data_IF_310322938372
#
_entry.id   IF_310322938372
#
_cell.length_a   1.000
_cell.length_b   1.000
_cell.length_c   1.000
_cell.angle_alpha   90.00
_cell.angle_beta   90.00
_cell.angle_gamma   90.00
#
_symmetry.space_group_name_H-M   'P 1'
#
loop_
_entity.id
_entity.type
_entity.pdbx_description
1 polymer ?
#
# COMPACT_ATOMS: atom_id res chain seq x y z
N UNK A 1 29.27 -12.01 -10.28
CA UNK A 1 28.47 -11.58 -10.86
C UNK A 1 27.63 -10.74 -9.66
N UNK A 2 27.58 -9.38 -10.21
CA UNK A 2 26.76 -8.71 -9.36
C UNK A 2 25.24 -8.97 -8.72
N UNK A 3 25.21 -9.15 -8.15
CA UNK A 3 23.51 -9.35 -7.47
C UNK A 3 22.89 -8.52 -8.08
N UNK A 4 21.83 -8.96 -8.76
CA UNK A 4 20.61 -8.05 -9.06
C UNK A 4 19.77 -9.33 -9.91
N UNK A 5 18.32 -8.95 -9.65
CA UNK A 5 16.87 -9.06 -9.98
C UNK A 5 16.82 -8.96 -11.97
N UNK A 6 16.46 -10.45 -12.55
CA UNK A 6 15.60 -10.10 -14.11
C UNK A 6 14.36 -9.42 -13.39
N UNK A 7 14.36 -8.33 -14.08
CA UNK A 7 13.36 -7.28 -14.36
C UNK A 7 12.16 -7.93 -15.47
N UNK A 8 10.92 -7.72 -15.25
CA UNK A 8 10.24 -8.71 -16.32
C UNK A 8 9.51 -10.09 -16.33
N UNK A 9 10.93 -10.72 -15.37
CA UNK A 9 10.76 -12.29 -15.67
C UNK A 9 9.41 -12.73 -15.50
N UNK A 10 9.00 -13.55 -16.12
CA UNK A 10 7.93 -14.31 -16.69
C UNK A 10 6.92 -13.63 -16.74
N UNK A 11 6.69 -12.73 -17.14
CA UNK A 11 5.75 -11.37 -17.39
C UNK A 11 5.16 -11.63 -19.12
N UNK A 12 4.13 -12.26 -19.69
CA UNK A 12 3.97 -12.56 -20.66
C UNK A 12 2.88 -11.51 -21.31
N UNK A 13 2.52 -10.39 -22.59
CA UNK A 13 2.03 -9.28 -22.80
C UNK A 13 1.86 -8.09 -21.23
N UNK A 14 3.01 -7.72 -21.16
CA UNK A 14 3.75 -6.47 -20.00
C UNK A 14 2.91 -5.32 -20.79
N UNK A 15 2.85 -4.73 -22.02
CA UNK A 15 1.68 -3.82 -22.58
C UNK A 15 0.66 -3.84 -21.67
N UNK A 16 -0.30 -5.05 -21.19
CA UNK A 16 -1.27 -4.84 -20.72
C UNK A 16 -1.35 -4.27 -19.00
N UNK A 17 -0.48 -4.72 -18.84
CA UNK A 17 0.36 -4.07 -17.41
C UNK A 17 -0.24 -2.55 -17.56
N UNK A 18 0.35 -1.81 -18.65
CA UNK A 18 0.07 -0.65 -18.77
C UNK A 18 -1.30 -0.10 -19.18
N UNK A 19 -1.84 -0.88 -19.92
CA UNK A 19 -3.14 -0.49 -20.23
C UNK A 19 -4.04 -0.41 -18.75
N UNK A 20 -4.24 -1.31 -18.39
CA UNK A 20 -4.47 -1.72 -16.99
C UNK A 20 -4.09 -0.97 -16.05
N UNK A 21 -2.80 -0.62 -15.75
CA UNK A 21 -2.75 0.87 -14.44
C UNK A 21 -3.22 2.03 -15.45
N UNK A 22 -3.00 2.46 -16.47
CA UNK A 22 -4.17 3.80 -17.06
C UNK A 22 -5.44 3.82 -16.95
N UNK A 23 -5.98 2.48 -17.09
CA UNK A 23 -7.56 2.17 -16.77
C UNK A 23 -7.62 2.76 -14.91
N UNK A 24 -7.23 2.12 -14.14
CA UNK A 24 -7.13 1.92 -12.52
C UNK A 24 -6.91 3.40 -12.23
N UNK A 25 -5.90 4.17 -12.90
CA UNK A 25 -5.58 5.67 -12.58
C UNK A 25 -6.77 6.46 -13.31
N UNK A 26 -6.88 6.06 -13.96
CA UNK A 26 -8.28 6.76 -14.90
C UNK A 26 -9.60 6.53 -13.57
N UNK A 27 -9.95 5.62 -13.20
CA UNK A 27 -11.21 5.23 -12.71
C UNK A 27 -10.99 5.77 -11.14
N UNK A 28 -9.86 5.88 -10.63
CA UNK A 28 -9.18 6.71 -9.25
C UNK A 28 -9.22 7.85 -9.11
N UNK A 29 -8.76 8.54 -10.50
CA UNK A 29 -8.88 9.97 -10.83
C UNK A 29 -10.58 10.32 -10.72
N UNK A 30 -11.46 9.71 -11.77
CA UNK A 30 -12.73 9.50 -11.48
C UNK A 30 -13.58 9.73 -10.02
N UNK A 31 -13.00 8.64 -9.80
CA UNK A 31 -13.70 8.83 -8.12
C UNK A 31 -13.40 9.97 -7.11
N UNK A 32 -12.01 10.36 -7.46
CA UNK A 32 -11.13 11.55 -6.76
C UNK A 32 -11.92 12.87 -6.81
N UNK A 33 -12.14 12.77 -8.77
CA UNK A 33 -12.90 14.42 -9.03
C UNK A 33 -14.27 14.11 -8.30
N UNK A 34 -15.17 13.21 -8.73
CA UNK A 34 -16.24 12.87 -7.96
C UNK A 34 -16.49 13.35 -6.35
N UNK A 35 -15.20 12.88 -5.47
CA UNK A 35 -15.22 13.10 -4.10
C UNK A 35 -14.93 14.88 -3.85
N UNK A 36 -14.28 14.96 -4.43
CA UNK A 36 -13.34 16.16 -4.15
C UNK A 36 -15.29 17.71 -4.94
N UNK A 37 -15.55 17.13 -5.92
CA UNK A 37 -16.68 18.23 -6.02
C UNK A 37 -17.71 17.96 -4.83
N UNK A 38 -18.22 17.10 -3.78
CA UNK A 38 -18.36 16.87 -3.26
C UNK A 38 -18.10 17.60 -2.07
N UNK A 39 -16.74 17.81 -1.40
CA UNK A 39 -16.51 18.23 -0.87
C UNK A 39 -16.02 20.00 -0.67
N UNK A 40 -16.61 19.98 -1.97
CA UNK A 40 -16.55 21.54 -2.42
C UNK A 40 -17.91 22.34 -2.09
N UNK A 41 -18.71 21.81 -1.96
CA UNK A 41 -20.12 21.78 -1.37
C UNK A 41 -20.16 22.08 -0.02
N UNK A 42 -19.13 21.90 0.72
CA UNK A 42 -19.10 22.38 2.51
C UNK A 42 -18.46 23.86 2.24
N UNK A 43 -18.95 24.59 3.42
CA UNK A 43 -18.39 25.70 3.82
C UNK A 43 -17.10 26.40 3.75
N UNK A 44 -16.91 27.22 3.18
CA UNK A 44 -15.36 27.92 2.77
C UNK A 44 -14.87 28.33 4.53
N UNK A 45 -13.79 27.87 4.68
CA UNK A 45 -13.12 27.52 5.65
C UNK A 45 -11.69 28.09 5.39
N UNK A 46 -10.90 28.68 6.33
CA UNK A 46 -9.37 29.26 5.95
C UNK A 46 -8.48 28.18 6.27
N UNK A 47 -8.04 27.10 5.61
CA UNK A 47 -7.42 25.89 5.52
C UNK A 47 -5.64 26.44 5.85
N UNK A 48 -5.21 27.77 5.06
CA UNK A 48 -4.14 28.01 5.56
C UNK A 48 -3.54 28.85 6.75
N UNK A 49 -4.76 28.75 7.74
CA UNK A 49 -4.19 29.10 8.72
C UNK A 49 -3.88 27.98 9.74
N UNK A 50 -2.61 28.25 10.69
CA UNK A 50 -2.32 27.22 11.65
C UNK A 50 -1.22 25.83 10.51
N UNK A 51 -1.07 26.49 9.19
CA UNK A 51 -0.06 25.35 8.49
C UNK A 51 0.63 24.52 9.11
N UNK A 52 1.44 25.24 10.13
CA UNK A 52 3.07 24.45 11.23
C UNK A 52 2.24 22.98 11.77
N UNK A 53 0.77 23.91 12.78
CA UNK A 53 0.05 23.03 13.96
C UNK A 53 -0.80 21.99 12.84
N UNK A 54 -1.36 22.03 11.73
CA UNK A 54 -1.87 21.22 10.61
C UNK A 54 -1.21 19.96 10.37
N UNK A 55 0.37 20.42 9.53
CA UNK A 55 0.80 19.94 8.84
C UNK A 55 1.71 19.07 9.69
N UNK A 56 1.96 19.23 11.14
CA UNK A 56 2.21 18.51 12.69
C UNK A 56 1.36 17.81 12.70
N UNK A 57 -0.06 17.51 12.77
CA UNK A 57 -1.11 16.74 13.13
C UNK A 57 -1.40 15.90 11.64
N UNK A 58 -1.01 15.75 10.42
CA UNK A 58 -0.89 15.57 9.47
C UNK A 58 0.47 14.06 9.83
N UNK A 59 1.39 15.05 10.02
CA UNK A 59 2.37 13.72 10.19
C UNK A 59 2.33 13.15 11.25
N UNK A 60 1.98 13.67 12.50
CA UNK A 60 1.77 12.66 13.41
C UNK A 60 0.54 11.48 13.56
N UNK A 61 -0.51 11.93 13.62
CA UNK A 61 -1.98 11.47 13.81
C UNK A 61 -1.95 10.58 11.73
N UNK A 62 -1.59 11.17 11.08
CA UNK A 62 -1.83 10.64 9.68
C UNK A 62 -0.70 9.78 9.22
N UNK A 63 0.62 9.74 9.23
CA UNK A 63 1.50 9.02 8.72
C UNK A 63 2.34 8.31 9.82
N UNK A 64 2.13 8.56 11.28
CA UNK A 64 2.51 7.94 12.41
C UNK A 64 1.05 7.07 12.84
N UNK A 65 0.26 6.90 12.31
CA UNK A 65 -1.15 6.45 12.57
C UNK A 65 -1.28 6.52 14.31
N UNK A 66 -0.57 7.45 15.00
CA UNK A 66 -0.39 7.31 16.28
C UNK A 66 -2.13 7.10 17.39
N UNK A 67 -2.92 8.11 16.45
CA UNK A 67 -4.48 7.47 17.55
C UNK A 67 -4.98 5.88 17.15
N UNK A 68 -4.65 5.93 16.08
CA UNK A 68 -5.09 4.11 15.44
C UNK A 68 -4.69 3.35 16.47
N UNK A 69 -2.83 3.21 16.19
CA UNK A 69 -2.18 2.55 17.46
C UNK A 69 -3.06 2.11 19.11
N UNK A 70 -3.46 3.26 19.17
CA UNK A 70 -3.93 2.98 20.60
C UNK A 70 -4.85 1.77 20.95
N UNK A 71 -5.01 0.93 19.61
CA UNK A 71 -6.02 -0.31 20.01
C UNK A 71 -5.23 -0.96 19.42
N UNK A 72 -6.12 -2.58 19.92
CA UNK A 72 -5.35 -3.75 19.17
C UNK A 72 -4.93 -3.63 17.79
N UNK A 73 -6.35 -3.43 17.12
CA UNK A 73 -6.91 -3.62 15.90
C UNK A 73 -6.02 -2.90 14.78
N UNK A 74 -5.84 -1.80 15.92
CA UNK A 74 -4.62 -0.01 14.90
C UNK A 74 -3.74 -0.77 14.96
N UNK A 75 -2.57 -1.74 15.45
CA UNK A 75 -1.29 -2.62 15.39
C UNK A 75 -2.02 -3.19 14.49
N UNK A 76 -2.81 -4.58 14.12
CA UNK A 76 -2.90 -4.86 12.56
C UNK A 76 -2.50 -3.94 11.84
N UNK A 77 -3.61 -2.85 11.57
CA UNK A 77 -3.40 -1.84 10.46
C UNK A 77 -2.51 -1.34 10.18
N UNK A 78 -1.40 -0.78 11.47
CA UNK A 78 -0.21 -0.12 11.23
C UNK A 78 0.49 -1.47 10.70
N UNK A 79 0.68 -2.61 10.92
CA UNK A 79 1.30 -3.66 9.79
C UNK A 79 0.77 -3.57 8.56
N UNK A 80 -0.11 -3.12 8.42
CA UNK A 80 -0.29 -3.19 6.91
C UNK A 80 -0.25 -1.95 5.94
N UNK A 81 -0.31 -1.18 6.70
CA UNK A 81 -0.07 0.63 6.29
C UNK A 81 1.56 0.31 5.84
N UNK A 82 1.99 -0.40 7.03
CA UNK A 82 3.74 -0.20 7.02
C UNK A 82 4.43 -1.05 5.61
N UNK A 83 3.26 -2.50 5.49
CA UNK A 83 3.96 -2.91 4.71
C UNK A 83 3.82 -2.16 3.12
N UNK A 84 2.22 -1.91 2.81
CA UNK A 84 1.95 -1.35 2.01
C UNK A 84 3.08 -0.18 1.55
N UNK A 85 3.62 0.90 2.22
CA UNK A 85 3.96 1.78 2.08
C UNK A 85 5.35 1.69 1.60
N UNK A 86 5.78 0.31 2.17
CA UNK A 86 7.24 -0.18 1.86
C UNK A 86 7.26 -0.61 0.22
N UNK A 87 6.28 -1.73 0.27
CA UNK A 87 6.16 -2.15 -0.97
C UNK A 87 5.82 -1.20 -2.23
N UNK A 88 5.06 -0.53 -2.13
CA UNK A 88 4.84 0.87 -2.99
C UNK A 88 5.96 1.54 -3.25
N UNK A 89 6.87 2.04 -2.32
CA UNK A 89 7.86 2.34 -2.50
C UNK A 89 9.03 1.81 -3.26
N UNK A 90 9.26 0.56 -3.33
CA UNK A 90 9.67 -0.60 -3.92
C UNK A 90 9.71 -0.58 -5.18
N UNK A 91 8.40 -0.61 -5.28
CA UNK A 91 7.71 -0.76 -6.93
C UNK A 91 8.20 0.47 -7.68
N UNK A 92 8.00 2.16 -6.77
CA UNK A 92 8.88 2.98 -7.17
C UNK A 92 9.93 2.82 -7.34
N UNK A 93 11.36 2.13 -7.21
CA UNK A 93 12.07 2.49 -6.87
C UNK A 93 12.65 1.23 -8.17
N UNK A 94 11.60 0.36 -8.45
CA UNK A 94 11.89 -0.80 -9.52
C UNK A 94 11.70 0.33 -10.53
N UNK A 95 10.48 0.83 -10.72
CA UNK A 95 10.28 2.10 -11.73
C UNK A 95 10.98 2.72 -12.76
N UNK A 96 11.36 3.64 -11.44
CA UNK A 96 12.51 4.53 -11.72
C UNK A 96 14.04 3.85 -12.19
N UNK A 97 14.34 2.73 -11.63
CA UNK A 97 15.43 2.03 -12.39
C UNK A 97 15.08 1.50 -13.63
N UNK A 98 14.05 0.84 -14.18
CA UNK A 98 13.85 0.25 -15.42
C UNK A 98 13.50 1.61 -16.33
N UNK A 99 12.29 2.24 -15.73
CA UNK A 99 11.56 2.72 -17.18
C UNK A 99 11.98 4.25 -17.39
N UNK A 100 13.21 4.73 -16.37
CA UNK A 100 13.70 5.62 -16.27
C UNK A 100 15.44 5.64 -16.55
N UNK A 101 15.64 4.37 -17.22
CA UNK A 101 17.09 3.90 -17.31
C UNK A 101 17.91 4.37 -16.18
N UNK A 102 17.67 4.33 -14.18
CA UNK A 102 18.70 4.92 -13.42
C UNK A 102 18.80 3.63 -13.10
N UNK A 103 20.07 2.85 -13.68
CA UNK A 103 20.19 1.72 -13.05
C UNK A 103 21.30 1.28 -11.24
N UNK A 104 20.84 1.48 -10.54
CA UNK A 104 21.40 1.64 -9.43
C UNK A 104 20.65 0.43 -8.16
N UNK A 105 19.81 -0.14 -8.63
CA UNK A 105 19.61 -1.61 -8.43
C UNK A 105 20.44 -3.00 -8.10
N UNK A 106 21.81 -3.12 -7.15
CA UNK A 106 22.57 -4.05 -7.87
C UNK A 106 23.76 -4.27 -6.55
N UNK A 107 24.20 -5.37 -6.31
CA UNK A 107 25.34 -5.46 -5.58
C UNK A 107 24.36 -5.14 -3.86
N UNK A 108 25.29 -4.65 -3.19
CA UNK A 108 24.47 -5.11 -1.36
C UNK A 108 23.52 -4.05 -1.06
N UNK A 109 23.79 -2.67 -2.44
CA UNK A 109 22.36 -2.02 -1.94
C UNK A 109 20.41 -2.71 -2.28
N UNK A 110 20.90 -3.63 -3.72
CA UNK A 110 19.74 -4.60 -4.32
C UNK A 110 19.84 -5.91 -2.77
N UNK A 111 20.54 -6.10 -2.12
CA UNK A 111 20.36 -7.01 -1.01
C UNK A 111 19.43 -6.81 -0.15
N UNK A 112 19.84 -5.43 0.59
CA UNK A 112 19.29 -5.13 1.55
C UNK A 112 17.84 -4.33 0.97
N UNK A 113 17.32 -3.97 -0.34
CA UNK A 113 16.41 -3.24 -0.96
C UNK A 113 15.64 -4.89 -0.64
N UNK A 114 15.64 -5.87 -1.32
CA UNK A 114 15.13 -7.21 -1.60
C UNK A 114 14.74 -7.73 -0.30
N UNK A 115 15.65 -7.90 0.92
CA UNK A 115 15.63 -8.10 2.57
C UNK A 115 14.45 -7.13 2.62
N UNK A 116 14.03 -5.69 2.65
CA UNK A 116 13.70 -5.11 3.34
C UNK A 116 12.03 -5.01 2.52
N UNK A 117 12.16 -5.41 1.77
CA UNK A 117 10.87 -6.19 0.68
C UNK A 117 10.16 -7.26 1.32
N UNK A 118 10.73 -8.26 1.51
CA UNK A 118 10.16 -9.37 2.11
C UNK A 118 10.21 -9.34 3.45
N UNK A 119 10.76 -8.59 4.16
CA UNK A 119 10.29 -8.37 6.20
C UNK A 119 9.32 -7.38 5.87
N UNK A 120 9.08 -6.78 5.27
CA UNK A 120 7.53 -5.50 5.41
C UNK A 120 6.38 -6.73 4.07
N UNK A 121 6.77 -7.31 3.56
CA UNK A 121 5.90 -8.03 2.80
C UNK A 121 5.48 -9.04 3.63
N UNK A 122 6.19 -9.76 4.71
CA UNK A 122 5.54 -10.81 5.54
C UNK A 122 4.96 -10.05 6.73
N UNK A 123 5.20 -8.70 7.46
CA UNK A 123 4.68 -8.23 8.15
C UNK A 123 2.81 -7.63 7.40
N UNK A 124 2.97 -7.38 6.32
CA UNK A 124 1.91 -6.88 5.76
C UNK A 124 0.79 -8.12 5.49
N UNK A 125 1.57 -9.36 5.74
CA UNK A 125 0.31 -10.29 5.43
C UNK A 125 0.39 -10.75 6.63
N UNK A 126 1.17 -10.70 7.88
CA UNK A 126 0.54 -11.10 9.00
C UNK A 126 -0.24 -10.01 9.61
N UNK A 127 -0.76 -8.39 9.17
CA UNK A 127 -1.62 -7.74 9.50
C UNK A 127 -2.96 -8.12 8.47
N UNK A 128 -2.99 -8.36 7.50
CA UNK A 128 -3.94 -9.03 6.73
C UNK A 128 -4.35 -10.31 7.35
N UNK A 129 -3.75 -11.20 7.60
CA UNK A 129 -4.20 -12.66 8.33
C UNK A 129 -4.49 -12.06 9.54
N UNK A 130 -4.12 -10.99 10.39
CA UNK A 130 -5.13 -10.87 11.88
C UNK A 130 -6.29 -10.01 11.43
N UNK A 131 -6.49 -9.20 10.32
CA UNK A 131 -7.64 -8.45 10.42
C UNK A 131 -8.43 -9.42 9.70
N UNK A 132 -8.08 -10.08 9.09
CA UNK A 132 -9.24 -11.33 8.14
C UNK A 132 -9.67 -12.58 9.79
N UNK A 133 -8.92 -12.72 10.22
CA UNK A 133 -8.90 -13.35 11.40
C UNK A 133 -10.01 -12.83 12.47
N UNK A 134 -9.80 -11.60 12.85
CA UNK A 134 -10.58 -10.44 13.78
C UNK A 134 -12.08 -10.91 12.81
N UNK A 135 -11.79 -10.38 11.62
CA UNK A 135 -12.90 -10.11 11.29
C UNK A 135 -14.29 -11.25 10.92
N UNK A 136 -13.92 -12.71 10.61
CA UNK A 136 -14.81 -13.81 10.29
C UNK A 136 -14.45 -14.67 11.72
N UNK A 137 -13.60 -14.45 12.27
CA UNK A 137 -13.42 -15.92 13.09
C UNK A 137 -14.31 -15.07 15.04
N UNK A 138 -13.31 -13.79 15.33
CA UNK A 138 -13.69 -13.16 16.70
C UNK A 138 -15.38 -13.03 16.75
N UNK A 139 -15.42 -12.01 15.18
CA UNK A 139 -16.90 -11.18 14.72
C UNK A 139 -16.65 -10.59 16.38
N UNK A 140 -16.24 -9.17 16.15
CA UNK A 140 -16.77 -8.32 17.47
C UNK A 140 -17.65 -7.69 17.19
N UNK A 141 -18.63 -7.44 18.23
CA UNK A 141 -20.06 -6.66 18.31
C UNK A 141 -19.54 -5.03 17.62
N UNK A 142 -20.52 -4.81 16.45
CA UNK A 142 -20.33 -4.04 15.93
C UNK A 142 -19.52 -3.33 14.77
N UNK A 143 -19.28 -4.49 14.10
CA UNK A 143 -18.42 -4.41 12.85
C UNK A 143 -19.70 -5.12 11.65
N UNK A 144 -19.94 -4.28 10.87
CA UNK A 144 -20.78 -4.76 10.11
C UNK A 144 -19.44 -5.50 8.65
N UNK A 145 -20.45 -6.53 8.12
CA UNK A 145 -19.23 -7.72 6.64
C UNK A 145 -19.96 -7.63 5.70
N UNK A 146 -19.68 -6.68 5.25
CA UNK A 146 -19.81 -6.84 3.24
C UNK A 146 -18.84 -7.77 2.87
N UNK A 147 -19.88 -7.81 1.43
CA UNK A 147 -18.97 -8.74 0.53
C UNK A 147 -17.64 -8.09 0.32
N UNK A 148 -17.70 -7.13 0.37
CA UNK A 148 -16.73 -5.77 -0.49
C UNK A 148 -15.66 -5.70 0.70
N UNK A 149 -15.36 -5.92 1.85
CA UNK A 149 -14.48 -6.52 2.78
C UNK A 149 -13.74 -7.42 2.75
N UNK A 150 -14.31 -8.68 2.57
CA UNK A 150 -13.80 -9.71 2.40
C UNK A 150 -12.84 -10.25 0.83
N UNK A 151 -13.81 -9.52 -0.06
CA UNK A 151 -12.91 -9.37 -1.96
C UNK A 151 -11.80 -8.58 -1.60
N UNK A 152 -11.69 -7.60 -0.72
CA UNK A 152 -10.12 -6.62 -0.47
C UNK A 152 -9.43 -7.50 -0.23
N UNK A 153 -9.75 -7.86 1.52
CA UNK A 153 -8.86 -9.01 2.02
C UNK A 153 -8.32 -10.05 1.86
N UNK A 154 -9.19 -10.49 0.68
CA UNK A 154 -8.77 -11.91 -0.34
C UNK A 154 -7.59 -11.63 -1.27
N UNK A 155 -8.28 -10.59 -2.06
CA UNK A 155 -6.96 -9.69 -2.53
C UNK A 155 -5.60 -9.14 -2.58
N UNK A 156 -5.89 -9.00 -1.70
CA UNK A 156 -4.67 -8.08 -0.81
C UNK A 156 -3.72 -9.52 -0.14
N UNK A 157 -4.31 -10.54 0.35
CA UNK A 157 -3.97 -11.66 0.71
C UNK A 157 -2.88 -12.49 -0.46
N UNK A 158 -4.23 -12.34 -2.04
CA UNK A 158 -3.82 -13.33 -2.89
C UNK A 158 -2.56 -12.69 -3.62
N UNK A 159 -2.46 -11.05 -3.84
CA UNK A 159 -1.27 -10.15 -4.16
C UNK A 159 -0.30 -10.87 -3.23
N UNK A 160 0.36 -10.42 -1.87
CA UNK A 160 1.26 -10.41 -1.18
C UNK A 160 1.99 -12.43 -0.69
N UNK A 161 0.60 -13.16 -0.97
CA UNK A 161 1.17 -14.73 -0.91
C UNK A 161 2.28 -14.76 -2.92
N UNK A 162 1.20 -13.97 -3.99
CA UNK A 162 1.63 -14.70 -4.82
C UNK A 162 3.27 -14.15 -5.12
N UNK A 163 2.94 -12.71 -4.33
CA UNK A 163 4.69 -11.83 -5.09
C UNK A 163 6.26 -12.57 -4.04
N UNK A 164 5.48 -13.86 -2.95
CA UNK A 164 6.08 -14.58 -2.02
C UNK A 164 6.79 -15.77 -3.11
N UNK A 165 5.79 -16.51 -3.68
CA UNK A 165 5.97 -17.63 -4.22
C UNK A 165 6.51 -17.23 -5.80
N UNK A 166 6.52 -15.79 -6.07
CA UNK A 166 7.14 -15.70 -7.22
C UNK A 166 8.54 -15.37 -7.11
N UNK A 167 8.97 -14.71 -5.83
CA UNK A 167 10.56 -14.00 -5.34
C UNK A 167 11.32 -15.26 -5.05
N UNK A 168 10.76 -16.34 -4.34
CA UNK A 168 11.42 -17.45 -3.49
C UNK A 168 11.36 -18.48 -4.50
#
# INVERSE_FOLDING_TARGET
>A
MEPTREIYGNIVAGELVYLAMAASFGLLGLGLYRNFCLWRQGRAENRFQDLWQRTKVLLVQGLGQQKTLREFPGFLHFLVYSGFLVLFIGTLMVAVHEDLGMHFLYGNFYLLFSLTLDVFGLLCLIGVAGLTYRRYVIRPTGLDNRREDLIILLWFMAVLVSGFLVEG
#
